data_IF_415298755680
#
_entry.id   IF_415298755680
#
_cell.length_a   1.000
_cell.length_b   1.000
_cell.length_c   1.000
_cell.angle_alpha   90.00
_cell.angle_beta   90.00
_cell.angle_gamma   90.00
#
_symmetry.space_group_name_H-M   'P 1'
#
loop_
_entity.id
_entity.type
_entity.pdbx_description
1 polymer ?
#
# COMPACT_ATOMS: atom_id res chain seq x y z
N UNK A 1 -0.81 18.52 -1.49
CA UNK A 1 -1.48 18.52 -0.22
C UNK A 1 -0.78 17.09 0.52
N UNK A 2 -1.36 17.13 1.58
CA UNK A 2 -0.76 15.78 2.49
C UNK A 2 -1.58 14.65 2.56
N UNK A 3 -1.10 13.24 1.80
CA UNK A 3 -1.56 12.17 1.45
C UNK A 3 -1.62 11.34 2.49
N UNK A 4 -0.92 10.70 3.51
CA UNK A 4 -0.99 10.44 4.36
C UNK A 4 -1.71 10.81 5.75
N UNK A 5 -3.18 10.65 5.84
CA UNK A 5 -3.86 10.88 7.14
C UNK A 5 -3.85 10.60 8.51
N UNK A 6 -3.26 9.31 8.47
CA UNK A 6 -3.94 8.24 9.13
C UNK A 6 -2.43 7.33 10.00
N UNK A 7 -1.36 7.14 8.98
CA UNK A 7 -0.69 6.09 9.66
C UNK A 7 0.84 6.78 10.00
N UNK A 8 1.20 5.96 11.22
CA UNK A 8 2.25 6.52 11.77
C UNK A 8 2.89 8.33 11.40
N UNK A 9 1.76 8.97 12.27
CA UNK A 9 2.27 10.19 12.13
C UNK A 9 3.14 10.81 12.15
N UNK A 10 3.73 10.31 13.35
CA UNK A 10 5.14 11.03 14.32
C UNK A 10 6.08 10.24 13.66
N UNK A 11 6.11 9.40 12.60
CA UNK A 11 7.39 9.40 11.90
C UNK A 11 7.53 10.35 10.70
N UNK A 12 9.18 11.37 10.37
CA UNK A 12 9.05 11.64 9.85
C UNK A 12 8.75 11.53 8.76
N UNK A 13 9.62 10.01 8.28
CA UNK A 13 8.96 9.39 7.31
C UNK A 13 8.85 7.63 7.40
N UNK A 14 7.83 7.49 6.95
CA UNK A 14 6.91 6.10 6.80
C UNK A 14 8.10 5.35 5.90
N UNK A 15 8.38 4.03 6.28
CA UNK A 15 9.43 3.00 5.57
C UNK A 15 9.32 1.76 6.10
N UNK A 16 8.27 0.64 4.80
CA UNK A 16 8.25 -0.57 5.27
C UNK A 16 9.16 -1.34 4.60
N UNK A 17 10.15 -2.30 5.07
CA UNK A 17 10.88 -3.20 4.64
C UNK A 17 10.12 -4.60 4.71
N UNK A 18 9.85 -5.43 3.55
CA UNK A 18 9.64 -7.33 3.77
C UNK A 18 10.52 -7.58 2.73
N UNK A 19 11.11 -8.70 3.91
CA UNK A 19 11.60 -9.98 2.61
C UNK A 19 10.88 -10.99 2.05
N UNK A 20 11.30 -11.30 1.05
CA UNK A 20 10.46 -12.25 0.16
C UNK A 20 10.67 -13.27 0.04
N UNK A 21 10.23 -14.54 0.18
CA UNK A 21 10.50 -15.91 -0.38
C UNK A 21 10.21 -16.01 -1.27
N UNK A 22 10.75 -17.21 -2.39
CA UNK A 22 9.99 -17.71 -3.70
C UNK A 22 9.15 -18.20 -3.11
N UNK A 23 8.41 -17.83 -4.41
CA UNK A 23 6.86 -18.45 -4.41
C UNK A 23 5.75 -17.20 -3.63
N UNK A 24 6.69 -15.97 -3.04
CA UNK A 24 5.61 -15.14 -2.44
C UNK A 24 4.60 -14.36 -3.28
N UNK A 25 3.69 -13.75 -2.93
CA UNK A 25 2.81 -13.01 -3.84
C UNK A 25 2.08 -12.01 -2.79
N UNK A 26 2.65 -10.81 -3.27
CA UNK A 26 2.11 -9.93 -1.58
C UNK A 26 1.38 -8.54 -2.86
N UNK A 27 0.66 -8.00 -2.11
CA UNK A 27 0.24 -7.02 -2.38
C UNK A 27 0.10 -5.29 -1.37
N UNK A 28 0.72 -4.67 -1.75
CA UNK A 28 1.15 -3.53 -0.64
C UNK A 28 0.06 -1.95 -1.20
N UNK A 29 -0.22 -0.95 -0.23
CA UNK A 29 -0.62 -0.41 -0.28
C UNK A 29 0.13 0.69 -0.96
N UNK A 30 -0.52 1.94 -1.71
CA UNK A 30 -0.03 2.64 -2.51
C UNK A 30 -0.92 4.34 -2.38
N UNK A 31 -1.94 3.64 -1.81
CA UNK A 31 -2.79 4.79 -1.60
C UNK A 31 -2.60 5.72 0.27
N UNK A 32 -1.96 4.91 0.78
CA UNK A 32 -2.11 5.52 2.56
C UNK A 32 -3.68 5.18 2.98
N UNK A 33 -4.64 4.71 2.77
CA UNK A 33 -6.03 4.36 3.10
C UNK A 33 -6.05 2.83 3.84
N UNK A 34 -5.41 2.15 3.68
CA UNK A 34 -5.74 0.64 3.88
C UNK A 34 -5.75 0.35 5.79
N UNK A 35 -6.62 -0.36 6.14
CA UNK A 35 -6.41 -0.87 7.53
C UNK A 35 -5.01 -1.69 7.82
N UNK A 36 -5.25 -2.29 6.92
CA UNK A 36 -3.35 -3.39 6.67
C UNK A 36 -2.08 -2.57 6.14
N UNK A 37 -1.94 -1.78 6.62
CA UNK A 37 -0.71 -0.90 5.46
C UNK A 37 0.24 -1.51 6.55
N UNK A 38 1.70 -2.07 6.12
CA UNK A 38 1.41 -1.78 4.44
C UNK A 38 1.42 -2.47 3.42
N UNK A 39 0.23 -3.54 3.57
CA UNK A 39 -0.56 -4.23 2.84
C UNK A 39 -2.07 -3.26 2.25
N UNK A 40 -1.91 -3.96 0.59
CA UNK A 40 -3.50 -3.30 0.26
C UNK A 40 -4.58 -4.25 0.97
N UNK A 41 -5.67 -3.77 1.16
CA UNK A 41 -7.17 -4.16 1.46
C UNK A 41 -7.96 -3.84 0.84
N UNK A 42 -7.55 -3.00 -0.08
CA UNK A 42 -8.88 -2.77 -1.37
C UNK A 42 -9.26 -1.13 -1.08
N UNK A 43 -8.68 -0.91 0.06
CA UNK A 43 -9.70 0.90 0.61
C UNK A 43 -9.15 1.81 -0.95
N UNK A 44 -8.17 1.62 -1.69
CA UNK A 44 -8.00 2.47 -2.60
C UNK A 44 -9.26 2.55 -3.59
N UNK A 45 -9.89 1.53 -3.55
CA UNK A 45 -11.35 1.74 -4.67
C UNK A 45 -12.46 2.55 -3.76
N UNK A 46 -12.60 3.01 -2.75
CA UNK A 46 -13.59 3.53 -2.01
C UNK A 46 -12.67 4.97 -2.24
N UNK A 47 -11.38 5.31 -2.47
CA UNK A 47 -10.86 6.34 -2.44
C UNK A 47 -10.96 7.11 -3.84
N UNK A 48 -10.68 6.09 -4.75
CA UNK A 48 -11.18 6.60 -6.72
C UNK A 48 -12.33 6.76 -6.67
N UNK A 49 -13.75 6.31 -6.00
CA UNK A 49 -14.92 6.89 -6.24
C UNK A 49 -15.21 8.10 -5.73
N UNK A 50 -14.64 8.20 -4.46
CA UNK A 50 -14.95 9.46 -3.42
C UNK A 50 -14.47 10.72 -3.93
N UNK A 51 -12.79 10.67 -4.64
CA UNK A 51 -12.09 11.37 -5.32
C UNK A 51 -11.91 11.91 -6.43
N UNK A 52 -12.35 11.00 -7.45
CA UNK A 52 -12.19 11.00 -8.88
C UNK A 52 -10.37 10.44 -9.15
N UNK A 53 -9.57 9.89 -8.08
CA UNK A 53 -8.87 9.32 -8.24
C UNK A 53 -8.54 7.56 -8.91
N UNK A 54 -7.06 7.55 -9.54
CA UNK A 54 -6.84 6.12 -10.02
C UNK A 54 -5.55 5.56 -9.93
N UNK A 55 -5.16 5.70 -8.39
CA UNK A 55 -4.23 4.93 -7.28
C UNK A 55 -4.48 3.47 -7.28
N UNK A 56 -3.69 3.06 -7.21
CA UNK A 56 -3.87 1.42 -7.08
C UNK A 56 -2.65 0.71 -6.35
N UNK A 57 -2.17 -0.88 -6.12
CA UNK A 57 -1.80 -1.69 -5.22
C UNK A 57 -0.37 -1.45 -6.18
N UNK A 58 0.84 -2.00 -5.46
CA UNK A 58 2.13 -2.66 -5.79
C UNK A 58 1.62 -4.25 -5.62
N UNK A 59 1.65 -4.64 -6.28
CA UNK A 59 1.88 -6.58 -6.48
C UNK A 59 3.17 -6.66 -6.91
N UNK A 60 3.86 -7.96 -6.36
CA UNK A 60 5.06 -8.36 -5.85
C UNK A 60 4.91 -9.72 -5.88
N UNK A 61 5.32 -10.31 -7.00
CA UNK A 61 5.65 -12.06 -7.22
C UNK A 61 7.11 -11.94 -6.79
N UNK A 62 7.61 -13.29 -6.38
CA UNK A 62 9.05 -14.20 -6.33
C UNK A 62 9.03 -15.34 -7.14
N UNK A 63 10.03 -14.70 -8.20
CA UNK A 63 9.69 -15.67 -8.83
C UNK A 63 11.26 -15.99 -9.00
N UNK A 64 11.73 -17.84 -9.28
CA UNK A 64 12.49 -18.58 -9.77
C UNK A 64 12.54 -17.80 -10.96
N UNK A 65 13.92 -17.35 -11.92
CA UNK A 65 14.09 -17.14 -12.93
C UNK A 65 14.73 -18.33 -13.65
#
# INVERSE_FOLDING_TARGET
>A
AKINGKIDLDSAKVVNQEQLCVGDKKVYCRCWKSETFPLCDGAHVAHNKEKGDNVGPLILTAEMK
#
